data_IF_203897573925
#
_entry.id   IF_203897573925
#
_cell.length_a   1.000
_cell.length_b   1.000
_cell.length_c   1.000
_cell.angle_alpha   90.00
_cell.angle_beta   90.00
_cell.angle_gamma   90.00
#
_symmetry.space_group_name_H-M   'P 1'
#
loop_
_entity.id
_entity.type
_entity.pdbx_description
1 polymer ?
#
# COMPACT_ATOMS: atom_id res chain seq x y z
N UNK A 1 23.84 30.26 -0.63
CA UNK A 1 22.37 29.50 -0.29
C UNK A 1 22.71 28.38 0.10
N UNK A 2 21.80 27.68 1.22
CA UNK A 2 22.11 26.14 1.13
C UNK A 2 20.86 25.21 0.05
N UNK A 3 21.99 24.15 -0.19
CA UNK A 3 21.48 23.56 -1.71
C UNK A 3 20.57 22.75 -1.03
N UNK A 4 19.09 22.84 -1.42
CA UNK A 4 18.25 21.32 -1.14
C UNK A 4 18.71 20.04 -1.57
N UNK A 5 18.61 19.29 -1.00
CA UNK A 5 18.74 18.05 -1.43
C UNK A 5 17.77 16.69 -2.11
N UNK A 6 16.70 17.57 -2.13
CA UNK A 6 15.01 17.00 -2.28
C UNK A 6 14.50 18.43 -3.06
N UNK A 7 14.02 17.93 -4.24
CA UNK A 7 12.46 18.64 -5.05
C UNK A 7 11.44 18.77 -4.04
N UNK A 8 10.92 17.72 -3.66
CA UNK A 8 10.08 17.23 -2.60
C UNK A 8 10.33 15.94 -1.26
N UNK A 9 9.57 16.30 -0.17
CA UNK A 9 9.65 15.15 0.94
C UNK A 9 8.06 15.20 0.94
N UNK A 10 8.02 13.52 0.28
CA UNK A 10 6.41 13.07 1.03
C UNK A 10 6.64 12.42 2.09
N UNK A 11 5.88 12.30 2.85
CA UNK A 11 5.24 11.71 3.99
C UNK A 11 4.03 11.14 4.43
N UNK A 12 3.94 9.88 4.24
CA UNK A 12 2.94 9.21 4.53
C UNK A 12 3.04 7.94 5.24
N UNK A 13 1.52 6.52 4.72
CA UNK A 13 1.75 5.12 5.34
C UNK A 13 2.62 4.72 4.14
N UNK A 14 3.66 3.73 4.40
CA UNK A 14 4.10 2.31 3.35
C UNK A 14 3.02 1.45 3.35
N UNK A 15 2.48 1.55 1.88
CA UNK A 15 1.70 0.33 2.47
C UNK A 15 1.72 -0.90 0.92
N UNK A 16 1.26 -1.74 1.70
CA UNK A 16 1.62 -2.70 0.10
C UNK A 16 -0.09 -2.52 -0.24
N UNK A 17 -0.28 -2.53 -1.54
CA UNK A 17 -1.76 -2.71 -1.87
C UNK A 17 -1.75 -4.38 -2.36
N UNK A 18 -2.84 -4.86 -2.53
CA UNK A 18 -3.19 -6.65 -2.61
C UNK A 18 -4.21 -6.43 -3.27
N UNK A 19 -4.08 -6.75 -4.78
CA UNK A 19 -4.99 -6.14 -5.82
C UNK A 19 -5.34 -8.03 -6.06
N UNK A 20 -7.41 -7.89 -6.00
CA UNK A 20 -7.55 -9.00 -6.29
C UNK A 20 -8.85 -9.00 -7.08
N UNK A 21 -9.39 -9.80 -8.11
CA UNK A 21 -10.70 -9.58 -8.70
C UNK A 21 -12.13 -10.13 -7.77
N UNK A 22 -13.08 -9.94 -7.84
CA UNK A 22 -14.44 -10.12 -7.40
C UNK A 22 -15.75 -9.91 -7.84
N UNK A 23 -16.66 -9.93 -7.39
CA UNK A 23 -18.28 -10.01 -7.78
C UNK A 23 -18.69 -8.17 -6.67
N UNK A 24 -19.69 -8.41 -6.97
CA UNK A 24 -20.52 -7.88 -6.03
C UNK A 24 -21.17 -8.39 -4.93
N UNK A 25 -21.27 -10.05 -5.02
CA UNK A 25 -22.19 -10.50 -4.18
C UNK A 25 -20.39 -10.79 -3.38
N UNK A 26 -19.31 -11.19 -3.36
CA UNK A 26 -18.71 -10.77 -2.61
C UNK A 26 -18.40 -9.83 -1.86
N UNK A 27 -18.70 -8.57 -2.16
CA UNK A 27 -18.62 -7.41 -1.23
C UNK A 27 -19.61 -7.56 -0.55
N UNK A 28 -21.41 -7.75 -0.95
CA UNK A 28 -22.05 -8.11 -0.05
C UNK A 28 -21.78 -8.81 0.87
N UNK A 29 -21.35 -10.40 0.54
CA UNK A 29 -21.01 -11.15 1.61
C UNK A 29 -20.20 -10.79 2.99
N UNK A 30 -19.00 -9.81 2.46
CA UNK A 30 -18.28 -9.31 3.33
C UNK A 30 -18.56 -7.87 3.47
N UNK A 31 -19.89 -7.39 4.21
CA UNK A 31 -20.12 -5.83 4.01
C UNK A 31 -19.32 -4.83 3.98
N UNK A 32 -18.55 -5.06 2.42
CA UNK A 32 -17.84 -4.27 1.99
C UNK A 32 -18.52 -3.16 1.00
N UNK A 33 -18.35 -1.66 1.11
CA UNK A 33 -19.00 -0.45 0.66
C UNK A 33 -18.16 -0.82 -0.95
N UNK A 34 -19.01 -0.55 -1.99
CA UNK A 34 -18.44 -0.94 -3.37
C UNK A 34 -18.01 0.69 -3.59
N UNK A 35 -16.68 0.63 -4.30
CA UNK A 35 -15.85 2.04 -4.20
C UNK A 35 -15.41 2.82 -2.91
N UNK A 36 -15.68 2.83 -2.04
CA UNK A 36 -14.89 3.46 -0.74
C UNK A 36 -13.68 2.73 -0.42
N UNK A 37 -13.03 3.76 0.43
CA UNK A 37 -12.33 3.04 1.28
C UNK A 37 -12.42 3.24 2.58
N UNK A 38 -11.93 2.13 3.53
CA UNK A 38 -12.46 1.87 4.95
C UNK A 38 -11.51 1.51 6.08
N UNK A 39 -11.38 1.66 7.08
CA UNK A 39 -10.15 1.42 6.93
C UNK A 39 -10.22 -0.06 8.67
N UNK A 40 -9.83 -1.08 8.43
CA UNK A 40 -10.15 -2.06 9.05
C UNK A 40 -9.15 -2.60 10.15
N UNK A 41 -9.20 -3.25 10.83
CA UNK A 41 -8.35 -4.20 11.97
C UNK A 41 -7.48 -5.35 11.38
N UNK A 42 -6.76 -5.44 11.87
CA UNK A 42 -5.59 -6.88 11.48
C UNK A 42 -6.19 -7.82 11.34
N UNK A 43 -7.58 -8.55 12.30
CA UNK A 43 -7.92 -9.63 12.40
C UNK A 43 -8.86 -9.80 11.34
N UNK A 44 -9.80 -8.61 10.92
CA UNK A 44 -10.59 -8.55 9.85
C UNK A 44 -9.81 -8.32 8.49
N UNK A 45 -8.69 -7.83 8.22
CA UNK A 45 -7.55 -7.79 7.20
C UNK A 45 -7.23 -9.08 6.46
N UNK A 46 -6.56 -9.86 7.99
CA UNK A 46 -6.48 -11.52 7.59
C UNK A 46 -7.60 -12.29 7.06
N UNK A 47 -8.96 -12.16 7.43
CA UNK A 47 -9.56 -13.16 7.27
C UNK A 47 -10.14 -12.21 5.99
N UNK A 48 -10.45 -11.10 5.40
CA UNK A 48 -10.30 -10.94 4.29
C UNK A 48 -9.43 -11.43 3.40
N UNK A 49 -8.00 -11.50 3.50
CA UNK A 49 -6.56 -11.48 2.32
C UNK A 49 -7.20 -13.46 1.95
N UNK A 50 -7.33 -13.48 3.42
CA UNK A 50 -7.66 -15.46 3.26
C UNK A 50 -8.75 -15.93 2.25
N UNK A 51 -9.65 -15.33 2.53
CA UNK A 51 -11.42 -15.28 1.76
C UNK A 51 -10.86 -15.05 0.37
N UNK A 52 -10.24 -13.63 0.31
CA UNK A 52 -9.99 -13.14 -1.21
C UNK A 52 -8.82 -14.71 -2.12
N UNK A 53 -7.67 -14.97 -1.38
CA UNK A 53 -6.92 -15.74 -1.63
C UNK A 53 -7.29 -17.14 -2.20
N UNK A 54 -8.41 -17.88 -1.18
CA UNK A 54 -9.07 -18.78 -1.43
C UNK A 54 -9.70 -19.03 -3.16
N UNK A 55 -10.58 -17.58 -3.17
CA UNK A 55 -11.23 -17.11 -4.91
C UNK A 55 -10.21 -16.86 -6.14
N UNK A 56 -9.37 -16.18 -5.79
CA UNK A 56 -8.53 -15.63 -7.06
C UNK A 56 -6.85 -15.29 -6.21
N UNK A 57 -6.25 -15.45 -7.32
CA UNK A 57 -4.61 -14.82 -6.90
C UNK A 57 -4.92 -13.75 -6.53
N UNK A 58 -3.92 -13.16 -5.81
CA UNK A 58 -3.91 -11.68 -5.52
C UNK A 58 -2.21 -11.02 -5.47
N UNK A 59 -2.60 -9.83 -6.45
CA UNK A 59 -1.54 -9.18 -7.06
C UNK A 59 -0.70 -8.35 -5.73
N UNK A 60 0.40 -8.34 -4.82
CA UNK A 60 0.71 -7.18 -4.50
C UNK A 60 1.97 -6.16 -4.91
N UNK A 61 1.68 -5.15 -4.84
CA UNK A 61 2.45 -3.71 -5.03
C UNK A 61 2.77 -2.77 -4.27
N UNK A 62 3.35 -2.28 -4.06
CA UNK A 62 3.77 -1.14 -3.28
C UNK A 62 3.13 0.09 -3.68
N UNK A 63 2.09 0.60 -2.84
CA UNK A 63 1.11 1.32 -3.17
C UNK A 63 1.32 2.57 -1.43
N UNK A 64 0.24 3.47 -2.00
CA UNK A 64 0.17 3.99 -0.53
C UNK A 64 -0.02 5.93 -1.31
N UNK A 65 -0.54 6.51 -1.48
CA UNK A 65 -0.83 8.05 -1.83
C UNK A 65 0.26 8.81 -1.93
N UNK A 66 1.18 9.21 -0.93
CA UNK A 66 2.21 10.11 -1.23
C UNK A 66 3.54 9.02 -1.32
N UNK A 67 3.33 7.70 -1.36
CA UNK A 67 4.86 7.35 -2.25
C UNK A 67 4.82 7.35 -3.61
N UNK A 68 3.02 6.99 -3.94
CA UNK A 68 2.63 7.08 -5.17
C UNK A 68 2.88 8.29 -5.94
N UNK A 69 2.88 9.43 -5.32
CA UNK A 69 3.29 10.70 -6.12
C UNK A 69 5.23 11.47 -5.53
N UNK A 70 5.51 10.68 -4.97
CA UNK A 70 7.35 10.66 -4.99
C UNK A 70 7.56 10.11 -5.97
N UNK A 71 7.21 8.34 -6.44
CA UNK A 71 7.47 8.25 -7.47
C UNK A 71 7.54 8.51 -8.68
N UNK A 72 6.06 9.12 -8.80
CA UNK A 72 5.53 9.88 -10.40
C UNK A 72 6.56 11.33 -10.42
N UNK A 73 7.05 11.93 -9.47
CA UNK A 73 8.42 12.80 -9.36
C UNK A 73 9.16 12.27 -9.74
N UNK A 74 9.61 11.01 -8.95
CA UNK A 74 11.15 10.95 -9.50
C UNK A 74 11.01 10.41 -11.08
N UNK A 75 9.90 9.58 -11.39
CA UNK A 75 9.99 9.19 -12.83
C UNK A 75 9.84 10.39 -14.03
N UNK A 76 9.89 11.22 -13.40
CA UNK A 76 9.62 12.94 -14.36
C UNK A 76 10.94 13.44 -14.20
N UNK A 77 12.08 12.74 -13.63
CA UNK A 77 13.35 13.51 -13.05
C UNK A 77 13.65 14.21 -12.24
N UNK A 78 12.86 14.57 -11.50
CA UNK A 78 12.59 15.47 -10.24
C UNK A 78 13.26 14.48 -9.04
N UNK A 79 14.04 15.20 -8.21
CA UNK A 79 14.57 14.78 -6.82
C UNK A 79 13.61 14.57 -5.64
N UNK A 80 12.81 13.11 -5.49
CA UNK A 80 12.19 13.04 -4.29
C UNK A 80 12.50 11.96 -2.90
N UNK A 81 12.08 12.39 -1.71
CA UNK A 81 12.72 11.53 -0.48
C UNK A 81 10.96 11.01 -0.04
N UNK A 82 10.95 9.89 0.62
CA UNK A 82 9.42 9.71 1.27
C UNK A 82 10.03 9.19 3.00
N UNK A 83 8.81 9.76 3.55
CA UNK A 83 9.03 9.14 5.33
C UNK A 83 7.82 8.56 5.84
N UNK A 84 7.98 7.46 5.66
CA UNK A 84 6.96 6.35 6.44
C UNK A 84 7.52 5.01 7.12
N UNK A 85 6.83 4.38 7.64
CA UNK A 85 6.99 3.18 8.80
C UNK A 85 7.02 2.19 7.88
N UNK A 86 8.02 1.16 7.75
CA UNK A 86 7.93 -0.52 7.68
C UNK A 86 7.86 -1.66 9.02
N UNK A 87 7.46 -2.50 8.69
CA UNK A 87 8.13 -3.31 9.56
C UNK A 87 9.21 -4.44 8.99
N UNK A 88 10.01 -4.91 10.05
CA UNK A 88 11.07 -6.10 9.37
C UNK A 88 10.01 -7.01 9.19
N UNK A 89 9.18 -7.20 7.98
CA UNK A 89 8.75 -8.15 7.65
C UNK A 89 8.64 -8.25 5.88
N UNK A 90 7.82 -9.79 5.29
CA UNK A 90 8.20 -9.59 3.57
C UNK A 90 7.62 -8.36 2.96
N UNK A 91 6.31 -7.92 2.86
CA UNK A 91 5.85 -6.55 2.64
C UNK A 91 6.41 -5.38 3.08
N UNK A 92 7.18 -5.37 4.13
CA UNK A 92 8.08 -3.99 4.50
C UNK A 92 9.53 -4.17 3.72
N UNK A 93 9.84 -5.22 3.51
CA UNK A 93 11.12 -5.44 2.52
C UNK A 93 10.74 -5.42 0.85
N UNK A 94 9.42 -5.32 0.70
CA UNK A 94 9.05 -5.06 -0.70
C UNK A 94 8.87 -3.67 -0.83
N UNK A 95 8.04 -2.97 -0.07
CA UNK A 95 8.09 -1.55 -0.11
C UNK A 95 9.15 -1.08 -0.49
N UNK A 96 10.51 -1.47 0.51
CA UNK A 96 11.81 -0.71 0.75
C UNK A 96 12.48 -0.65 -0.60
N UNK A 97 12.28 -2.20 -1.31
CA UNK A 97 13.06 -2.68 -2.67
C UNK A 97 12.00 -1.58 -3.86
N UNK A 98 10.94 -1.87 -3.84
CA UNK A 98 10.43 -1.11 -5.12
C UNK A 98 10.26 0.51 -4.93
N UNK A 99 10.28 1.03 -3.45
CA UNK A 99 10.54 2.57 -3.61
C UNK A 99 11.72 3.04 -3.88
N UNK A 100 13.29 2.36 -3.56
CA UNK A 100 14.25 2.92 -3.93
C UNK A 100 14.54 2.27 -5.35
N UNK A 101 13.76 1.24 -5.76
CA UNK A 101 14.30 1.32 -7.34
C UNK A 101 13.65 2.01 -8.40
N UNK A 102 12.60 2.74 -8.04
CA UNK A 102 11.81 3.73 -8.27
C UNK A 102 12.43 5.17 -7.87
N UNK A 103 13.54 5.47 -7.67
CA UNK A 103 14.63 5.99 -7.44
C UNK A 103 14.42 7.07 -6.40
N UNK A 104 13.25 6.79 -5.50
CA UNK A 104 12.66 7.53 -3.97
C UNK A 104 14.12 7.15 -3.18
N UNK A 105 14.77 8.36 -2.08
CA UNK A 105 15.07 8.41 -1.36
C UNK A 105 14.46 8.12 0.04
N UNK A 106 14.51 6.60 0.39
CA UNK A 106 13.74 5.74 1.90
C UNK A 106 14.84 5.39 2.52
N UNK A 107 14.85 6.36 3.44
CA UNK A 107 15.92 6.21 4.94
C UNK A 107 15.42 5.40 5.59
N UNK A 108 14.27 5.01 5.85
CA UNK A 108 13.56 4.56 7.02
C UNK A 108 14.50 3.16 7.15
N UNK A 109 14.86 3.18 8.63
CA UNK A 109 14.84 1.53 8.87
C UNK A 109 13.71 1.01 9.35
N UNK A 110 13.09 -0.43 9.10
CA UNK A 110 12.54 -1.08 9.17
C UNK A 110 12.47 -1.79 10.88
N UNK A 111 11.09 -1.17 11.31
CA UNK A 111 10.44 -1.67 12.57
C UNK A 111 10.92 -2.97 13.27
N UNK A 112 11.75 -3.58 14.15
CA UNK A 112 11.85 -5.01 14.46
C UNK A 112 10.70 -5.13 15.61
N UNK A 113 10.09 -4.23 15.97
CA UNK A 113 8.93 -4.46 16.59
C UNK A 113 6.99 -3.59 16.26
N UNK A 114 6.01 -4.07 16.73
CA UNK A 114 5.20 -3.42 16.88
C UNK A 114 4.45 -3.98 15.49
N UNK A 115 3.84 -2.93 15.31
CA UNK A 115 2.64 -3.45 14.21
C UNK A 115 3.46 -3.70 12.65
N UNK A 116 2.72 -4.61 12.58
CA UNK A 116 2.97 -4.87 10.76
C UNK A 116 3.09 -4.10 10.10
N UNK A 117 3.96 -4.02 8.41
CA UNK A 117 3.59 -3.25 7.23
C UNK A 117 2.54 -3.25 6.58
N UNK A 118 1.73 -1.58 6.76
CA UNK A 118 0.34 -1.53 6.46
C UNK A 118 0.14 -2.11 5.40
N UNK A 119 -1.09 -2.36 4.73
CA UNK A 119 -1.67 -2.86 3.45
C UNK A 119 -2.82 -2.86 3.24
N UNK A 120 -3.57 -2.38 1.84
CA UNK A 120 -4.14 -2.15 1.55
C UNK A 120 -5.37 -3.65 0.54
N UNK A 121 -5.93 -4.23 1.00
CA UNK A 121 -7.03 -5.33 0.58
C UNK A 121 -7.68 -4.51 -0.78
N UNK A 122 -7.78 -4.87 -2.11
CA UNK A 122 -8.21 -3.54 -2.98
C UNK A 122 -8.93 -4.44 -3.96
N UNK A 123 -10.30 -4.69 -3.96
CA UNK A 123 -11.21 -5.40 -4.19
C UNK A 123 -11.84 -4.38 -6.08
N UNK A 124 -11.46 -5.36 -6.78
CA UNK A 124 -11.92 -4.80 -7.98
C UNK A 124 -12.97 -5.68 -8.44
N UNK A 125 -13.96 -4.98 -9.10
CA UNK A 125 -15.38 -5.51 -9.59
C UNK A 125 -15.26 -5.42 -11.03
N UNK A 126 -15.91 -6.17 -12.03
CA UNK A 126 -15.80 -6.38 -13.55
C UNK A 126 -16.22 -4.97 -14.25
N UNK A 127 -17.26 -3.68 -13.19
CA UNK A 127 -17.40 -2.89 -13.95
C UNK A 127 -16.00 -1.70 -13.52
N UNK A 128 -14.77 -2.39 -12.90
CA UNK A 128 -13.46 -1.90 -12.36
C UNK A 128 -13.70 -0.86 -11.34
N UNK A 129 -14.79 -0.74 -10.39
CA UNK A 129 -14.71 -0.18 -9.49
C UNK A 129 -13.90 -1.01 -8.46
N UNK A 130 -13.36 -0.15 -7.41
CA UNK A 130 -11.73 -0.24 -6.41
C UNK A 130 -12.62 -0.34 -4.98
N UNK A 131 -13.31 -1.36 -4.38
CA UNK A 131 -13.23 -1.10 -2.99
C UNK A 131 -11.64 -1.32 -2.03
N UNK A 132 -11.43 -0.02 -1.43
CA UNK A 132 -10.19 -0.25 -0.67
C UNK A 132 -10.39 -0.59 0.97
N UNK A 133 -9.61 -1.51 1.65
CA UNK A 133 -10.14 -2.12 3.09
C UNK A 133 -8.28 -2.25 3.74
N UNK A 134 -7.84 -0.75 4.39
CA UNK A 134 -7.10 -0.74 4.58
C UNK A 134 -7.01 -0.99 6.03
N UNK A 135 -5.57 -1.74 6.44
CA UNK A 135 -4.68 -2.31 7.69
C UNK A 135 -3.63 -1.34 7.80
N UNK A 136 -3.71 -0.10 8.78
CA UNK A 136 -2.69 0.72 8.89
C UNK A 136 -1.44 0.07 9.47
N UNK A 137 -1.03 -0.90 9.82
CA UNK A 137 -0.64 -1.67 11.07
C UNK A 137 -0.37 -0.91 12.04
#
# INVERSE_FOLDING_TARGET
MSQKSFDILAVGNAIIDVFSQCDDDFLRQHAIEKGGMTLIDAATSQTLFDAVTATAPAELISGGSAANTAVGLAALGGKAAFVGRVHDDDLGATFCRDIRAAGVTFAATPAADGAPTASSIILVTPDAARSMNTCLG
#
